data_IF_257474489359
#
_entry.id   IF_257474489359
#
_cell.length_a   1.000
_cell.length_b   1.000
_cell.length_c   1.000
_cell.angle_alpha   90.00
_cell.angle_beta   90.00
_cell.angle_gamma   90.00
#
_symmetry.space_group_name_H-M   'P 1'
#
loop_
_entity.id
_entity.type
_entity.pdbx_description
1 polymer ?
#
# COMPACT_ATOMS: atom_id res chain seq x y z
N UNK A 1 0.79 -10.47 1.26
CA UNK A 1 0.01 -10.15 1.89
C UNK A 1 -0.93 -9.06 0.74
N UNK A 2 -0.05 -9.13 -0.86
CA UNK A 2 -1.03 -8.43 -1.81
C UNK A 2 -2.22 -8.67 -2.22
N UNK A 3 -2.76 -10.43 -2.42
CA UNK A 3 -3.88 -11.09 -2.47
C UNK A 3 -4.78 -10.37 -1.75
N UNK A 4 -4.36 -10.64 -0.02
CA UNK A 4 -5.60 -10.60 0.37
C UNK A 4 -5.63 -8.63 0.76
N UNK A 5 -4.61 -7.57 0.64
CA UNK A 5 -4.67 -6.62 0.72
C UNK A 5 -5.57 -5.60 -0.54
N UNK A 6 -5.74 -6.57 -1.80
CA UNK A 6 -6.48 -6.01 -3.11
C UNK A 6 -8.04 -6.79 -2.97
N UNK A 7 -8.07 -7.30 -2.10
CA UNK A 7 -9.49 -7.85 -1.95
C UNK A 7 -10.07 -6.69 -0.84
N UNK A 8 -9.43 -6.01 -0.15
CA UNK A 8 -9.82 -5.10 1.03
C UNK A 8 -9.71 -3.71 0.36
N UNK A 9 -9.11 -3.85 -0.85
CA UNK A 9 -8.69 -2.27 -1.50
C UNK A 9 -7.97 -1.41 -0.90
N UNK A 10 -7.17 -2.14 0.12
CA UNK A 10 -5.98 -0.85 0.75
C UNK A 10 -4.60 -1.23 0.64
N UNK A 11 -3.77 -0.11 0.55
CA UNK A 11 -2.35 -0.06 0.44
C UNK A 11 -1.87 0.53 1.06
N UNK A 12 -0.03 -0.05 1.43
CA UNK A 12 0.59 0.30 2.76
C UNK A 12 2.15 0.74 2.10
N UNK A 13 2.39 1.48 2.85
CA UNK A 13 3.98 2.68 2.94
C UNK A 13 4.48 1.42 4.23
N UNK A 14 6.10 1.83 3.93
CA UNK A 14 6.66 1.35 5.03
C UNK A 14 7.43 3.12 5.16
N UNK A 15 7.78 3.02 6.30
CA UNK A 15 8.29 4.43 7.32
C UNK A 15 9.91 4.05 7.04
N UNK A 16 10.08 4.79 6.39
CA UNK A 16 11.88 4.84 5.99
C UNK A 16 12.59 4.79 7.48
N UNK A 17 12.66 5.46 8.54
CA UNK A 17 12.97 5.60 9.73
C UNK A 17 12.78 4.41 10.56
N UNK A 18 11.77 3.96 10.97
CA UNK A 18 10.98 2.75 11.85
C UNK A 18 11.01 1.46 10.84
N UNK A 19 10.57 1.38 9.82
CA UNK A 19 10.00 0.10 8.62
C UNK A 19 8.98 -0.07 9.32
N UNK A 20 8.06 0.37 9.80
CA UNK A 20 6.97 0.10 10.28
C UNK A 20 5.76 0.38 8.91
N UNK A 21 5.25 -0.28 8.70
CA UNK A 21 3.82 -0.54 7.96
C UNK A 21 2.91 0.60 7.83
N UNK A 22 2.35 1.29 7.26
CA UNK A 22 1.58 2.72 6.90
C UNK A 22 0.55 2.66 5.95
N UNK A 23 -0.72 3.11 6.26
CA UNK A 23 -1.69 2.58 5.23
C UNK A 23 -1.75 4.01 4.22
N UNK A 24 -1.78 4.24 3.18
CA UNK A 24 -1.78 4.86 2.57
C UNK A 24 -3.95 5.55 2.58
N UNK A 25 -3.60 6.98 2.44
CA UNK A 25 -4.77 7.50 2.12
C UNK A 25 -5.43 6.79 1.24
N UNK A 26 -7.17 6.43 0.86
CA UNK A 26 -7.13 6.29 -0.42
C UNK A 26 -7.56 7.69 -0.95
N UNK A 27 -7.39 7.00 -2.32
CA UNK A 27 -7.38 8.33 -3.88
C UNK A 27 -5.82 9.26 -3.65
N UNK A 28 -4.73 8.95 -2.60
CA UNK A 28 -3.43 9.37 -2.52
C UNK A 28 -3.20 9.11 -3.87
N UNK A 29 -1.81 10.15 -4.43
CA UNK A 29 -1.36 9.62 -5.14
C UNK A 29 -0.17 7.91 -5.37
N UNK A 30 0.32 8.09 -3.68
CA UNK A 30 0.63 6.47 -3.73
C UNK A 30 -0.05 5.39 -3.89
N UNK A 31 -1.21 5.46 -3.37
CA UNK A 31 -2.79 4.84 -3.21
C UNK A 31 -2.71 4.10 -5.23
N UNK A 32 -3.05 5.27 -5.25
CA UNK A 32 -3.29 5.29 -7.18
C UNK A 32 -1.83 4.22 -8.03
N UNK A 33 -0.87 4.83 -7.19
CA UNK A 33 0.06 4.81 -8.32
C UNK A 33 0.43 2.56 -7.55
N UNK A 34 0.36 2.41 -6.39
CA UNK A 34 0.65 1.01 -5.93
C UNK A 34 -0.56 0.02 -6.34
N UNK A 35 -2.03 0.72 -6.31
CA UNK A 35 -3.07 0.05 -7.04
C UNK A 35 -3.14 -0.34 -8.33
N UNK A 36 -2.23 0.64 -9.11
CA UNK A 36 -1.93 0.12 -10.79
C UNK A 36 -1.15 -0.73 -10.74
N UNK A 37 0.14 -0.54 -10.03
CA UNK A 37 1.05 -1.47 -9.82
C UNK A 37 0.97 -3.02 -9.47
N UNK A 38 0.03 -3.24 -8.82
CA UNK A 38 -0.48 -4.18 -7.95
C UNK A 38 0.43 -4.52 -6.65
N UNK A 39 0.98 -3.63 -6.14
CA UNK A 39 1.81 -3.37 -5.13
C UNK A 39 1.23 -3.39 -3.82
N UNK A 40 0.20 -3.64 -3.52
CA UNK A 40 0.05 -3.70 -1.98
C UNK A 40 0.31 -3.40 -1.01
N UNK A 41 1.68 -3.75 -0.90
CA UNK A 41 2.44 -4.00 0.04
C UNK A 41 3.96 -4.21 -0.24
N UNK A 42 4.71 -3.73 0.14
CA UNK A 42 6.05 -4.11 -0.31
C UNK A 42 6.52 -5.28 -0.15
N UNK A 43 7.06 -5.67 -1.22
CA UNK A 43 7.97 -7.26 -0.97
C UNK A 43 8.94 -7.23 -0.51
#
# INVERSE_FOLDING_TARGET
MNKFLKDVVITFRRDPETGRPRANKPDSQKDKVQKKSGEYYYT
#
